data_IF_460842268453
#
_entry.id   IF_460842268453
#
_cell.length_a   1.000
_cell.length_b   1.000
_cell.length_c   1.000
_cell.angle_alpha   90.00
_cell.angle_beta   90.00
_cell.angle_gamma   90.00
#
_symmetry.space_group_name_H-M   'P 1'
#
loop_
_entity.id
_entity.type
_entity.pdbx_description
1 polymer ?
#
# COMPACT_ATOMS: atom_id res chain seq x y z
N UNK A 1 -3.06 -5.03 21.67
CA UNK A 1 -2.96 -5.80 20.72
C UNK A 1 -3.72 -5.77 19.59
N UNK A 2 -2.93 -4.95 18.04
CA UNK A 2 -3.04 -4.31 16.86
C UNK A 2 -3.97 -5.95 15.92
N UNK A 3 -4.06 -7.35 16.22
CA UNK A 3 -4.20 -8.04 15.88
C UNK A 3 -5.90 -8.27 16.12
N UNK A 4 -6.34 -8.18 16.75
CA UNK A 4 -7.73 -7.90 17.41
C UNK A 4 -8.56 -6.85 16.76
N UNK A 5 -7.94 -5.61 16.44
CA UNK A 5 -8.35 -4.51 15.46
C UNK A 5 -8.26 -4.64 14.02
N UNK A 6 -7.47 -5.96 13.81
CA UNK A 6 -7.68 -6.27 12.13
C UNK A 6 -8.37 -7.00 12.05
N UNK A 7 -8.85 -8.25 13.07
CA UNK A 7 -9.55 -9.44 12.36
C UNK A 7 -10.93 -8.26 13.18
N UNK A 8 -11.49 -7.58 13.44
CA UNK A 8 -12.37 -6.48 13.09
C UNK A 8 -12.93 -5.94 12.28
N UNK A 9 -11.92 -5.64 11.40
CA UNK A 9 -11.72 -4.08 10.42
C UNK A 9 -11.24 -5.26 9.11
N UNK A 10 -11.12 -6.73 9.24
CA UNK A 10 -11.60 -7.79 8.27
C UNK A 10 -13.25 -8.34 8.22
N UNK A 11 -13.59 -7.90 8.83
CA UNK A 11 -15.33 -8.63 9.09
C UNK A 11 -16.21 -7.19 9.04
N UNK A 12 -15.85 -6.36 9.27
CA UNK A 12 -16.54 -5.43 8.96
C UNK A 12 -16.64 -4.94 6.92
N UNK A 13 -15.70 -5.57 6.22
CA UNK A 13 -15.90 -5.75 4.68
C UNK A 13 -15.81 -4.02 4.12
N UNK A 14 -14.67 -3.75 3.95
CA UNK A 14 -14.44 -1.84 3.97
C UNK A 14 -14.80 -2.27 2.51
N UNK A 15 -16.11 -1.39 2.16
CA UNK A 15 -16.67 -1.08 0.67
C UNK A 15 -15.67 -0.65 -0.08
N UNK A 16 -15.34 -0.66 -0.91
CA UNK A 16 -14.22 0.45 -2.07
C UNK A 16 -14.30 1.68 -1.95
N UNK A 17 -15.14 2.25 -1.49
CA UNK A 17 -15.56 3.74 -1.38
C UNK A 17 -15.04 3.45 0.15
N UNK A 18 -14.88 3.14 0.78
CA UNK A 18 -14.30 3.01 2.68
C UNK A 18 -12.60 2.86 2.54
N UNK A 19 -12.04 1.99 1.75
CA UNK A 19 -10.67 2.22 0.97
C UNK A 19 -10.12 3.24 0.43
N UNK A 20 -11.21 4.00 -0.91
CA UNK A 20 -10.38 5.12 -0.91
C UNK A 20 -10.44 6.10 -0.02
N UNK A 21 -11.81 6.39 0.50
CA UNK A 21 -11.88 7.54 1.28
C UNK A 21 -10.69 7.38 2.89
N UNK A 22 -9.85 6.47 2.88
CA UNK A 22 -8.98 5.97 4.31
C UNK A 22 -7.73 5.76 3.79
N UNK A 23 -7.42 6.04 2.38
CA UNK A 23 -6.12 6.19 1.84
C UNK A 23 -5.29 5.99 2.92
N UNK A 24 -5.32 7.46 3.47
CA UNK A 24 -3.88 8.22 4.39
C UNK A 24 -3.93 6.82 5.57
N UNK A 25 -4.66 6.18 5.95
CA UNK A 25 -4.96 5.42 7.39
C UNK A 25 -4.28 3.64 6.52
N UNK A 26 -4.65 3.37 5.65
CA UNK A 26 -3.90 2.54 4.77
C UNK A 26 -2.09 2.71 4.52
N UNK A 27 -1.54 3.65 4.10
CA UNK A 27 -0.44 4.50 4.19
C UNK A 27 0.20 3.98 5.42
N UNK A 28 -0.43 4.43 6.19
CA UNK A 28 -0.09 4.50 7.81
C UNK A 28 0.07 3.14 8.37
N UNK A 29 -0.52 2.44 7.68
CA UNK A 29 -0.83 0.96 8.71
C UNK A 29 0.08 0.51 8.31
N UNK A 30 0.30 0.49 6.63
CA UNK A 30 1.85 -0.18 5.56
C UNK A 30 3.36 -0.04 6.06
N UNK A 31 3.36 1.34 6.76
CA UNK A 31 4.33 1.80 7.23
C UNK A 31 4.76 1.50 8.47
N UNK A 32 3.88 1.64 9.39
CA UNK A 32 4.00 1.57 11.20
C UNK A 32 3.17 0.30 11.31
N UNK A 33 2.31 -0.57 10.89
CA UNK A 33 1.68 -1.24 11.48
C UNK A 33 2.83 -2.42 11.79
N UNK A 34 2.01 -3.40 12.26
CA UNK A 34 2.96 -4.91 12.64
C UNK A 34 2.36 -5.87 11.43
N UNK A 35 3.93 -6.61 11.11
CA UNK A 35 3.78 -7.36 10.16
C UNK A 35 2.39 -7.95 9.67
N UNK A 36 1.32 -8.24 10.15
CA UNK A 36 -0.39 -8.45 9.47
C UNK A 36 -0.73 -7.70 9.31
N UNK A 37 -0.67 -6.48 10.31
CA UNK A 37 -1.35 -5.32 9.74
C UNK A 37 -0.88 -4.74 8.69
N UNK A 38 0.35 -4.33 8.30
CA UNK A 38 0.78 -3.91 7.26
C UNK A 38 0.73 -4.64 5.41
N UNK A 39 1.05 -6.05 5.81
CA UNK A 39 0.55 -7.17 5.17
C UNK A 39 -0.69 -6.70 4.49
N UNK A 40 -2.30 -6.50 5.22
CA UNK A 40 -3.39 -6.05 5.19
C UNK A 40 -3.81 -5.19 4.19
N UNK A 41 -3.05 -3.53 4.58
CA UNK A 41 -3.07 -2.65 4.64
C UNK A 41 -2.12 -2.83 2.68
N UNK A 42 -1.30 -3.12 2.60
CA UNK A 42 -0.29 -3.17 1.33
C UNK A 42 -0.62 -3.85 0.52
N UNK A 43 -2.01 -4.72 0.70
CA UNK A 43 -3.35 -5.40 -0.29
C UNK A 43 -4.64 -4.67 -0.33
N UNK A 44 -4.49 -3.63 0.47
CA UNK A 44 -6.11 -2.36 0.03
C UNK A 44 -4.81 -1.41 -0.68
N UNK A 45 -3.67 -0.95 -0.86
CA UNK A 45 -3.40 -0.48 -1.68
C UNK A 45 -2.89 -0.91 -3.12
N UNK A 46 -2.99 -1.76 -2.97
CA UNK A 46 -2.70 -2.74 -4.36
C UNK A 46 -4.03 -2.93 -4.94
N UNK A 47 -5.24 -3.09 -4.31
CA UNK A 47 -6.78 -2.69 -5.26
C UNK A 47 -6.92 -1.71 -5.14
N UNK A 48 -6.46 -0.75 -5.03
CA UNK A 48 -6.66 0.97 -5.10
C UNK A 48 -6.13 0.86 -6.48
N UNK A 49 -4.79 0.09 -6.47
CA UNK A 49 -4.05 0.74 -7.48
C UNK A 49 -4.88 -0.01 -8.82
N UNK A 50 -5.06 -1.06 -8.83
CA UNK A 50 -5.64 -1.71 -9.93
C UNK A 50 -6.90 -1.51 -10.19
N UNK A 51 -7.87 -0.76 -9.34
CA UNK A 51 -9.02 0.22 -9.34
C UNK A 51 -8.38 1.71 -10.43
N UNK A 52 -7.07 2.02 -10.40
CA UNK A 52 -6.55 3.61 -10.65
C UNK A 52 -7.03 4.22 -9.72
N UNK A 53 -7.10 4.21 -8.72
CA UNK A 53 -7.50 4.91 -7.62
C UNK A 53 -6.58 5.78 -6.66
N UNK A 54 -5.09 5.22 -6.92
CA UNK A 54 -4.07 5.23 -6.25
C UNK A 54 -3.27 6.41 -6.67
N UNK A 55 -3.37 7.40 -6.12
CA UNK A 55 -2.02 8.43 -6.62
C UNK A 55 -0.50 7.80 -6.78
N UNK A 56 -0.22 8.43 -8.25
CA UNK A 56 1.18 7.91 -7.91
C UNK A 56 2.31 8.60 -7.00
N UNK A 57 1.61 9.80 -5.99
CA UNK A 57 2.48 10.45 -5.37
C UNK A 57 2.20 9.75 -3.85
N UNK A 58 1.26 9.27 -3.77
CA UNK A 58 0.38 8.60 -2.42
C UNK A 58 1.28 6.89 -2.43
N UNK A 59 1.54 6.32 -3.34
CA UNK A 59 2.42 5.35 -3.90
C UNK A 59 3.69 5.55 -3.99
N UNK A 60 4.48 6.49 -4.25
CA UNK A 60 5.63 7.14 -3.75
C UNK A 60 5.80 6.92 -2.14
N UNK A 61 5.14 8.29 -1.18
CA UNK A 61 5.55 7.99 -0.45
C UNK A 61 5.57 6.93 0.96
N UNK A 62 4.21 6.30 0.58
CA UNK A 62 4.03 4.64 0.73
C UNK A 62 5.16 3.36 0.88
N UNK A 63 5.67 3.86 -0.81
CA UNK A 63 7.00 2.89 -0.95
C UNK A 63 8.62 3.23 -0.39
N UNK A 64 8.54 4.79 0.18
CA UNK A 64 9.50 5.24 1.31
C UNK A 64 9.65 4.24 2.14
N UNK A 65 8.62 3.81 2.66
CA UNK A 65 8.73 3.38 4.14
C UNK A 65 8.74 1.76 3.75
N UNK A 66 7.56 1.20 2.60
CA UNK A 66 7.79 -0.01 2.53
C UNK A 66 9.03 -0.90 2.18
N UNK A 67 9.58 -0.02 1.51
CA UNK A 67 11.09 -0.57 1.07
C UNK A 67 11.85 -1.04 2.24
N UNK A 68 12.02 -0.36 2.90
CA UNK A 68 12.99 -0.36 4.35
C UNK A 68 12.45 -1.21 5.95
N UNK A 69 11.63 -1.97 5.23
CA UNK A 69 10.93 -2.88 5.75
C UNK A 69 11.51 -3.71 6.57
N UNK A 70 11.56 -4.67 7.61
CA UNK A 70 12.81 -6.09 7.86
C UNK A 70 11.70 -7.24 6.75
N UNK A 71 10.29 -7.41 6.65
CA UNK A 71 10.34 -8.21 6.44
C UNK A 71 9.61 -8.34 4.74
N UNK A 72 10.47 -9.57 4.28
CA UNK A 72 10.99 -9.64 2.53
C UNK A 72 9.63 -9.68 1.50
N UNK A 73 8.80 -10.30 2.38
CA UNK A 73 7.29 -10.38 1.50
C UNK A 73 6.60 -9.29 1.06
N UNK A 74 6.90 -8.23 2.54
CA UNK A 74 6.14 -7.11 2.05
C UNK A 74 7.02 -6.14 0.72
N UNK A 75 8.34 -6.20 1.27
CA UNK A 75 9.42 -5.04 0.40
C UNK A 75 9.33 -5.79 -1.08
N UNK A 76 8.89 -6.88 -1.39
CA UNK A 76 8.50 -7.62 -2.69
C UNK A 76 7.51 -7.47 -3.47
N UNK A 77 6.28 -7.32 -2.72
CA UNK A 77 5.33 -6.97 -3.21
C UNK A 77 4.97 -5.64 -3.47
N UNK A 78 5.61 -4.62 -2.85
CA UNK A 78 6.09 -3.09 -3.24
C UNK A 78 6.66 -3.40 -4.91
N UNK A 79 8.20 -3.81 -4.57
CA UNK A 79 9.06 -3.56 -5.72
C UNK A 79 7.91 -4.24 -6.86
N UNK A 80 7.14 -5.07 -6.71
CA UNK A 80 6.30 -5.53 -7.46
C UNK A 80 5.20 -4.72 -8.33
N UNK A 81 4.37 -4.09 -7.65
CA UNK A 81 3.52 -3.06 -7.49
C UNK A 81 4.25 -1.75 -8.20
N UNK A 82 5.46 -0.94 -7.82
CA UNK A 82 6.36 -0.23 -8.54
C UNK A 82 6.47 -1.07 -10.29
N UNK A 83 6.95 -1.69 -10.14
CA UNK A 83 7.09 -2.31 -11.46
C UNK A 83 5.69 -2.47 -12.55
N UNK A 84 4.47 -2.60 -11.96
CA UNK A 84 3.58 -2.73 -12.66
C UNK A 84 3.31 -1.52 -13.18
N UNK A 85 3.43 -0.10 -12.16
CA UNK A 85 2.93 1.12 -12.70
C UNK A 85 3.83 1.40 -13.13
N UNK A 86 5.16 1.34 -13.13
CA UNK A 86 6.09 2.15 -14.04
C UNK A 86 6.09 1.53 -15.84
N UNK A 87 5.53 0.08 -15.88
CA UNK A 87 5.38 -0.64 -17.29
C UNK A 87 4.28 0.17 -17.47
N UNK A 88 2.74 0.24 -16.83
CA UNK A 88 1.44 0.94 -17.42
C UNK A 88 1.86 2.43 -17.59
N UNK A 89 2.57 3.47 -17.10
CA UNK A 89 2.95 4.41 -17.24
C UNK A 89 4.29 4.65 -17.14
N UNK A 90 5.08 5.15 -18.05
CA UNK A 90 6.66 5.27 -17.84
C UNK A 90 6.88 7.01 -17.48
N UNK A 91 6.19 7.14 -17.61
CA UNK A 91 5.77 9.13 -16.97
C UNK A 91 5.77 9.48 -15.46
N UNK A 92 5.59 8.17 -14.99
CA UNK A 92 5.65 8.57 -13.27
C UNK A 92 7.23 8.03 -13.08
N UNK A 93 8.17 7.80 -13.48
CA UNK A 93 9.18 7.48 -13.04
C UNK A 93 10.11 8.42 -12.50
N UNK A 94 10.29 9.27 -12.31
CA UNK A 94 10.41 10.81 -12.36
C UNK A 94 9.96 11.04 -10.55
N UNK A 95 8.74 10.46 -10.02
CA UNK A 95 8.40 10.39 -9.10
C UNK A 95 8.87 9.02 -8.18
N UNK A 96 8.49 8.15 -8.62
CA UNK A 96 8.30 6.94 -8.29
C UNK A 96 9.84 5.86 -7.56
N UNK A 97 11.20 6.45 -9.23
CA UNK A 97 12.42 6.04 -8.98
C UNK A 97 13.38 7.45 -8.07
N UNK A 98 14.30 7.18 -6.93
CA UNK A 98 15.21 7.59 -6.37
C UNK A 98 16.01 8.39 -7.38
N UNK A 99 16.29 9.72 -6.89
CA UNK A 99 17.21 10.49 -8.07
C UNK A 99 18.51 9.76 -8.43
#
# INVERSE_FOLDING_TARGET
DQRFFLAVLQRLEATEDEEQRHLRDWTAMAADGIAPVASHAQQVLVRLDARGVLPTRELADVSGALLFRPEKKLVRAQLTLLGKVLRRDSSTADELLPA
#
